data_IF_122547124159
#
_entry.id   IF_122547124159
#
_cell.length_a   1.000
_cell.length_b   1.000
_cell.length_c   1.000
_cell.angle_alpha   90.00
_cell.angle_beta   90.00
_cell.angle_gamma   90.00
#
_symmetry.space_group_name_H-M   'P 1'
#
loop_
_entity.id
_entity.type
_entity.pdbx_description
1 polymer ?
#
# COMPACT_ATOMS: atom_id res chain seq x y z
N UNK A 1 -41.53 37.31 10.65
CA UNK A 1 -41.75 35.84 10.28
C UNK A 1 -40.50 35.40 9.80
N UNK A 2 -39.77 34.66 10.21
CA UNK A 2 -38.93 33.21 9.81
C UNK A 2 -37.85 33.08 8.76
N UNK A 3 -36.94 34.01 8.90
CA UNK A 3 -35.83 32.63 9.77
C UNK A 3 -35.84 31.20 9.12
N UNK A 4 -34.50 31.16 8.48
CA UNK A 4 -33.68 29.64 8.89
C UNK A 4 -33.42 28.62 7.82
N UNK A 5 -32.10 28.55 7.46
CA UNK A 5 -31.37 27.25 7.39
C UNK A 5 -32.65 25.78 6.58
N UNK A 6 -31.46 26.30 5.28
CA UNK A 6 -30.93 24.94 5.36
C UNK A 6 -30.06 24.45 4.06
N UNK A 7 -28.90 25.78 3.88
CA UNK A 7 -27.83 25.64 2.67
C UNK A 7 -27.09 24.72 3.69
N UNK A 8 -26.77 23.70 3.40
CA UNK A 8 -25.43 22.60 3.98
C UNK A 8 -26.35 21.21 3.82
N UNK A 9 -25.30 20.33 3.27
CA UNK A 9 -25.20 18.49 3.15
C UNK A 9 -25.31 18.17 2.03
N UNK A 10 -24.45 18.06 0.70
CA UNK A 10 -23.73 17.36 0.24
C UNK A 10 -22.98 17.98 -0.44
N UNK A 11 -21.81 17.84 -0.14
CA UNK A 11 -20.22 17.75 -0.04
C UNK A 11 -19.80 16.43 1.11
N UNK A 12 -19.58 15.72 0.50
CA UNK A 12 -18.99 14.12 0.91
C UNK A 12 -18.48 13.14 -0.32
N UNK A 13 -17.49 12.69 0.49
CA UNK A 13 -16.70 11.87 -1.28
C UNK A 13 -16.45 12.03 -2.47
N UNK A 14 -15.52 13.39 -2.72
CA UNK A 14 -14.73 13.32 -3.41
C UNK A 14 -12.91 13.90 -2.81
N UNK A 15 -12.38 13.40 -2.45
CA UNK A 15 -10.59 13.37 -2.83
C UNK A 15 -10.42 12.33 -2.18
N UNK A 16 -9.99 11.36 -3.30
CA UNK A 16 -8.53 10.28 -3.26
C UNK A 16 -8.71 10.20 -4.67
N UNK A 17 -8.14 10.78 -5.36
CA UNK A 17 -7.82 11.06 -6.91
C UNK A 17 -7.64 12.33 -7.30
N UNK A 18 -6.59 12.91 -7.14
CA UNK A 18 -6.18 14.63 -7.71
C UNK A 18 -4.45 14.52 -7.38
N UNK A 19 -3.93 13.59 -7.83
CA UNK A 19 -2.71 14.07 -8.09
C UNK A 19 -2.53 13.92 -9.36
N UNK A 20 -1.96 15.34 -9.62
CA UNK A 20 -2.31 15.72 -11.56
C UNK A 20 -0.99 14.53 -12.23
N UNK A 21 -1.35 13.18 -12.51
CA UNK A 21 -0.85 12.96 -13.96
C UNK A 21 -1.41 13.35 -15.42
N UNK A 22 -0.99 13.39 -16.50
CA UNK A 22 -1.35 14.04 -17.92
C UNK A 22 -2.35 13.32 -18.18
N UNK A 23 -3.78 13.99 -18.73
CA UNK A 23 -4.91 13.63 -19.31
C UNK A 23 -4.38 11.97 -19.87
N UNK A 24 -5.00 11.14 -19.39
CA UNK A 24 -5.96 9.99 -19.96
C UNK A 24 -7.09 9.91 -20.33
N UNK A 25 -7.65 10.37 -21.71
CA UNK A 25 -9.29 10.63 -22.46
C UNK A 25 -9.33 9.30 -23.28
N UNK A 26 -9.11 7.79 -22.58
CA UNK A 26 -8.96 7.02 -23.45
C UNK A 26 -10.25 5.56 -22.82
N UNK A 27 -10.99 5.52 -22.88
CA UNK A 27 -12.00 4.54 -22.00
C UNK A 27 -11.25 3.37 -21.21
N UNK A 28 -10.69 3.36 -20.39
CA UNK A 28 -10.20 2.05 -19.67
C UNK A 28 -10.61 0.56 -19.64
N UNK A 29 -10.87 -0.01 -20.90
CA UNK A 29 -10.72 -1.47 -20.42
C UNK A 29 -10.59 -2.48 -19.45
N UNK A 30 -11.13 -3.21 -18.61
CA UNK A 30 -11.00 -4.10 -17.47
C UNK A 30 -9.72 -4.86 -17.55
N UNK A 31 -9.01 -5.19 -16.64
CA UNK A 31 -7.88 -6.08 -16.89
C UNK A 31 -8.02 -7.86 -16.61
N UNK A 32 -7.20 -8.26 -16.62
CA UNK A 32 -7.01 -9.75 -17.03
C UNK A 32 -7.82 -10.33 -16.17
N UNK A 33 -8.11 -10.23 -14.97
CA UNK A 33 -10.07 -10.67 -14.29
C UNK A 33 -11.04 -10.31 -15.15
N UNK A 34 -11.57 -9.52 -16.01
CA UNK A 34 -12.41 -9.17 -16.19
C UNK A 34 -12.46 -9.64 -17.78
N UNK A 35 -11.27 -10.06 -18.32
CA UNK A 35 -10.82 -10.86 -19.62
C UNK A 35 -11.32 -12.48 -19.25
N UNK A 36 -10.52 -13.28 -17.98
CA UNK A 36 -11.24 -14.48 -17.47
C UNK A 36 -12.65 -14.39 -16.74
N UNK A 37 -13.46 -12.85 -16.95
CA UNK A 37 -14.71 -13.11 -16.68
C UNK A 37 -15.62 -12.51 -17.94
N UNK A 38 -14.83 -12.43 -18.90
CA UNK A 38 -15.35 -12.01 -20.01
C UNK A 38 -15.41 -12.89 -20.85
N UNK A 39 -14.97 -14.43 -20.53
CA UNK A 39 -15.02 -15.54 -21.53
C UNK A 39 -16.48 -16.27 -20.80
N UNK A 40 -17.09 -16.00 -18.96
CA UNK A 40 -17.79 -16.39 -18.75
C UNK A 40 -18.98 -15.50 -18.79
N UNK A 41 -19.88 -16.10 -19.47
CA UNK A 41 -21.45 -15.34 -20.30
C UNK A 41 -22.69 -15.31 -18.46
N UNK A 42 -22.06 -13.71 -17.68
CA UNK A 42 -22.30 -13.43 -16.15
C UNK A 42 -24.19 -13.37 -16.40
N UNK A 43 -24.30 -14.66 -15.75
CA UNK A 43 -25.96 -14.45 -15.53
C UNK A 43 -26.44 -13.33 -14.70
N UNK A 44 -27.33 -12.75 -15.13
CA UNK A 44 -27.97 -11.30 -14.48
C UNK A 44 -27.81 -11.26 -12.95
N UNK A 45 -26.98 -10.40 -12.51
CA UNK A 45 -26.94 -9.94 -11.02
C UNK A 45 -28.44 -10.31 -10.37
N UNK A 46 -28.19 -11.18 -9.41
CA UNK A 46 -29.24 -11.32 -8.27
C UNK A 46 -29.52 -10.08 -7.63
N UNK A 47 -30.97 -9.72 -7.49
CA UNK A 47 -31.17 -8.45 -7.01
C UNK A 47 -30.55 -8.62 -5.37
N UNK A 48 -30.71 -9.68 -5.30
CA UNK A 48 -30.64 -9.63 -3.61
C UNK A 48 -29.31 -10.38 -2.96
N UNK A 49 -28.22 -9.93 -2.76
CA UNK A 49 -27.05 -10.63 -1.72
C UNK A 49 -27.39 -11.84 -1.27
N UNK A 50 -28.32 -11.30 -0.20
CA UNK A 50 -28.88 -12.58 0.80
C UNK A 50 -29.38 -14.00 0.05
N UNK A 51 -29.48 -13.84 -0.96
CA UNK A 51 -30.13 -14.91 -1.97
C UNK A 51 -28.90 -15.61 -2.72
N UNK A 52 -27.95 -15.23 -2.64
CA UNK A 52 -26.66 -16.10 -3.28
C UNK A 52 -26.39 -17.27 -2.47
N UNK A 53 -26.42 -18.37 -3.17
CA UNK A 53 -25.54 -19.39 -2.93
C UNK A 53 -24.26 -19.61 -3.08
N UNK A 54 -23.68 -20.23 -1.85
CA UNK A 54 -22.51 -20.51 -1.75
C UNK A 54 -21.99 -21.54 -1.63
N UNK A 55 -20.40 -21.88 -2.36
CA UNK A 55 -19.68 -22.53 -2.60
C UNK A 55 -18.65 -22.63 -1.03
N UNK A 56 -18.39 -23.25 -0.49
CA UNK A 56 -17.78 -22.98 0.84
C UNK A 56 -16.51 -24.42 1.54
N UNK A 57 -15.87 -24.18 2.30
CA UNK A 57 -14.71 -25.15 2.91
C UNK A 57 -14.25 -24.76 4.19
N UNK A 58 -14.34 -24.71 5.30
CA UNK A 58 -13.81 -24.90 6.33
C UNK A 58 -12.38 -25.11 5.95
N UNK A 59 -10.90 -24.91 6.44
CA UNK A 59 -9.85 -25.36 6.11
C UNK A 59 -8.65 -24.91 7.63
N UNK A 60 -8.01 -25.80 8.12
CA UNK A 60 -7.27 -25.59 8.96
C UNK A 60 -6.23 -25.15 8.42
N UNK A 61 -5.57 -24.14 8.07
CA UNK A 61 -4.40 -23.68 7.53
C UNK A 61 -2.82 -23.70 8.85
N UNK A 62 -2.02 -24.09 8.45
CA UNK A 62 -0.82 -24.01 9.35
C UNK A 62 -0.62 -22.65 10.42
N UNK A 63 -0.04 -22.66 11.24
CA UNK A 63 0.43 -21.43 12.01
C UNK A 63 -0.96 -20.57 12.38
N UNK A 64 -2.17 -21.33 12.71
CA UNK A 64 -3.91 -20.94 12.55
C UNK A 64 -4.06 -21.27 13.76
N UNK A 65 -4.81 -20.03 14.95
CA UNK A 65 -5.49 -20.86 16.24
C UNK A 65 -6.82 -21.46 15.44
N UNK A 66 -7.60 -20.99 14.61
CA UNK A 66 -8.61 -21.44 14.38
C UNK A 66 -8.74 -21.57 12.70
N UNK A 67 -9.75 -22.31 12.10
CA UNK A 67 -9.86 -22.90 10.87
C UNK A 67 -10.56 -21.23 10.43
N UNK A 68 -9.97 -21.54 8.87
CA UNK A 68 -10.30 -20.42 7.91
C UNK A 68 -11.31 -20.80 7.23
N UNK A 69 -12.30 -20.20 6.77
CA UNK A 69 -13.42 -20.02 5.91
C UNK A 69 -13.22 -19.69 4.63
N UNK A 70 -13.58 -21.23 3.25
CA UNK A 70 -13.01 -20.43 1.77
C UNK A 70 -14.78 -20.23 1.58
N UNK A 71 -15.13 -19.37 0.52
CA UNK A 71 -15.95 -19.05 -0.06
C UNK A 71 -16.32 -18.64 -0.92
N UNK A 72 -17.28 -19.09 -2.23
CA UNK A 72 -17.31 -18.95 -3.42
C UNK A 72 -19.03 -18.54 -3.58
N UNK A 73 -19.25 -16.74 -3.49
CA UNK A 73 -20.45 -16.31 -2.94
C UNK A 73 -21.22 -16.53 -4.48
N UNK A 74 -22.43 -16.88 -4.53
CA UNK A 74 -23.12 -16.72 -6.12
C UNK A 74 -22.45 -17.92 -7.34
N UNK A 75 -21.80 -19.23 -6.73
CA UNK A 75 -21.32 -19.87 -7.51
C UNK A 75 -21.86 -20.39 -8.27
N UNK A 76 -23.55 -21.12 -8.04
CA UNK A 76 -24.08 -21.23 -9.11
C UNK A 76 -25.25 -19.98 -9.66
N UNK A 77 -25.57 -19.00 -8.82
CA UNK A 77 -26.08 -18.25 -9.50
C UNK A 77 -25.56 -17.18 -10.47
N UNK A 78 -24.57 -16.88 -10.65
CA UNK A 78 -23.03 -16.60 -11.78
C UNK A 78 -22.82 -17.70 -12.47
N UNK A 79 -23.23 -18.87 -12.76
CA UNK A 79 -22.75 -20.17 -13.60
C UNK A 79 -21.55 -20.46 -13.08
N UNK A 80 -20.68 -20.13 -12.31
CA UNK A 80 -19.61 -21.37 -12.71
C UNK A 80 -19.39 -22.33 -12.01
N UNK A 81 -20.37 -22.92 -11.36
CA UNK A 81 -20.58 -24.22 -11.58
C UNK A 81 -20.36 -25.28 -13.09
N UNK A 82 -21.15 -24.34 -14.22
CA UNK A 82 -20.84 -24.46 -15.53
C UNK A 82 -19.86 -25.23 -16.14
N UNK A 83 -18.43 -24.78 -14.98
CA UNK A 83 -16.99 -25.10 -15.82
C UNK A 83 -16.61 -25.34 -14.82
N UNK A 84 -16.75 -24.92 -13.82
CA UNK A 84 -15.86 -25.24 -12.40
C UNK A 84 -16.36 -26.25 -11.35
N UNK A 85 -15.67 -26.84 -10.77
CA UNK A 85 -15.96 -28.07 -9.39
C UNK A 85 -15.45 -26.61 -8.36
N UNK A 86 -16.67 -26.41 -7.00
CA UNK A 86 -16.32 -25.70 -6.08
C UNK A 86 -15.30 -26.03 -5.32
N UNK A 87 -15.20 -27.52 -4.68
CA UNK A 87 -14.18 -28.03 -4.27
C UNK A 87 -12.77 -27.42 -5.01
N UNK A 88 -12.34 -28.35 -6.11
CA UNK A 88 -11.41 -28.01 -6.87
C UNK A 88 -10.78 -26.38 -6.40
N UNK A 89 -11.99 -25.47 -7.07
CA UNK A 89 -11.31 -24.49 -6.94
C UNK A 89 -11.03 -23.63 -5.47
N UNK A 90 -11.52 -24.52 -4.15
CA UNK A 90 -11.41 -24.03 -3.23
C UNK A 90 -10.71 -24.86 -2.34
N UNK A 91 -9.65 -25.78 -2.69
CA UNK A 91 -8.81 -26.58 -2.67
C UNK A 91 -7.33 -25.86 -3.21
N UNK A 92 -7.26 -25.51 -4.34
CA UNK A 92 -6.56 -24.61 -4.79
C UNK A 92 -6.45 -22.97 -4.04
N UNK A 93 -7.45 -22.43 -3.83
CA UNK A 93 -7.56 -21.35 -2.99
C UNK A 93 -6.62 -21.26 -1.53
N UNK A 94 -6.81 -22.51 -0.72
CA UNK A 94 -5.94 -23.10 0.45
C UNK A 94 -4.89 -23.42 0.18
N UNK A 95 -4.67 -24.44 -0.55
CA UNK A 95 -3.14 -24.73 -1.12
C UNK A 95 -2.45 -23.48 -1.24
N UNK A 96 -3.07 -22.36 -2.35
CA UNK A 96 -2.36 -21.32 -2.38
C UNK A 96 -2.16 -20.67 -1.44
N UNK A 97 -3.09 -20.47 -0.32
CA UNK A 97 -2.95 -19.64 1.24
C UNK A 97 -1.83 -20.38 2.03
N UNK A 98 -1.69 -21.36 1.90
CA UNK A 98 -0.70 -21.89 2.65
C UNK A 98 0.37 -22.11 2.50
N UNK A 99 1.04 -22.05 0.57
CA UNK A 99 2.07 -21.63 0.43
C UNK A 99 2.51 -19.92 0.55
N UNK A 100 1.82 -19.09 0.66
CA UNK A 100 1.55 -18.05 1.00
C UNK A 100 2.14 -17.57 2.20
N UNK A 101 1.52 -18.16 3.49
CA UNK A 101 1.65 -17.78 4.77
C UNK A 101 2.85 -18.76 5.05
N UNK A 102 3.44 -19.94 4.36
CA UNK A 102 4.83 -20.69 4.53
C UNK A 102 6.18 -19.51 4.29
N UNK A 103 6.08 -19.29 2.80
CA UNK A 103 6.73 -18.16 2.52
C UNK A 103 6.99 -16.34 3.04
N UNK A 104 5.72 -16.40 3.63
CA UNK A 104 5.88 -15.07 4.66
C UNK A 104 6.70 -15.11 5.62
N UNK A 105 5.96 -16.46 6.50
CA UNK A 105 7.23 -16.91 7.68
C UNK A 105 8.53 -16.99 7.47
N UNK A 106 8.92 -17.38 6.53
CA UNK A 106 10.00 -17.83 5.92
C UNK A 106 10.71 -16.44 5.82
N UNK A 107 9.90 -15.51 4.36
CA UNK A 107 10.81 -14.00 4.57
C UNK A 107 11.01 -13.28 5.81
N UNK A 108 9.66 -13.71 7.11
CA UNK A 108 9.53 -12.67 7.84
C UNK A 108 8.91 -13.69 9.30
N UNK A 109 10.29 -14.26 10.22
CA UNK A 109 9.95 -15.05 10.93
C UNK A 109 9.48 -14.22 12.01
N UNK A 110 9.69 -12.54 12.33
CA UNK A 110 9.22 -12.21 13.36
C UNK A 110 7.61 -11.73 13.11
N UNK A 111 7.03 -11.72 11.98
CA UNK A 111 5.58 -11.81 11.68
C UNK A 111 4.75 -12.62 12.32
N UNK A 112 3.82 -11.78 13.08
CA UNK A 112 2.78 -12.56 13.72
C UNK A 112 1.69 -13.45 13.37
N UNK A 113 1.14 -14.09 13.75
CA UNK A 113 0.69 -15.26 13.41
C UNK A 113 -0.52 -14.26 12.10
N UNK A 114 -0.89 -14.48 10.67
CA UNK A 114 -2.07 -13.89 10.26
C UNK A 114 -3.06 -14.13 10.26
N UNK A 115 -4.18 -13.38 11.01
CA UNK A 115 -5.78 -13.64 11.61
C UNK A 115 -6.51 -13.90 10.14
N UNK A 116 -5.82 -14.31 9.16
CA UNK A 116 -7.02 -14.74 8.00
C UNK A 116 -8.16 -15.92 8.41
N UNK A 117 -9.30 -15.47 8.87
CA UNK A 117 -10.36 -16.33 9.21
C UNK A 117 -11.43 -16.35 8.31
N UNK A 118 -11.12 -15.70 6.85
CA UNK A 118 -12.31 -15.99 6.31
C UNK A 118 -11.37 -15.47 4.92
N UNK A 119 -11.48 -16.21 3.26
CA UNK A 119 -11.19 -15.83 2.52
C UNK A 119 -12.32 -16.28 0.89
N UNK A 120 -12.81 -15.01 0.83
CA UNK A 120 -13.76 -14.98 -0.30
C UNK A 120 -13.37 -14.66 -1.41
N UNK A 121 -14.24 -15.75 -1.93
CA UNK A 121 -13.45 -15.97 -3.74
C UNK A 121 -15.13 -15.14 -4.40
N UNK A 122 -14.43 -14.05 -5.43
CA UNK A 122 -15.61 -13.53 -5.90
C UNK A 122 -16.20 -14.49 -7.42
N UNK A 123 -17.33 -14.58 -7.70
CA UNK A 123 -17.74 -14.93 -8.80
C UNK A 123 -18.10 -14.20 -10.24
N UNK A 124 -18.30 -13.20 -9.91
CA UNK A 124 -18.25 -12.04 -11.12
C UNK A 124 -17.58 -10.46 -11.17
N UNK A 125 -17.47 -10.48 -12.44
CA UNK A 125 -16.64 -8.83 -12.49
C UNK A 125 -18.23 -7.74 -12.70
N UNK A 126 -18.87 -7.19 -12.32
CA UNK A 126 -19.42 -5.44 -12.86
C UNK A 126 -18.21 -4.95 -13.20
N UNK A 127 -18.01 -3.88 -13.86
CA UNK A 127 -16.93 -2.31 -14.13
C UNK A 127 -16.73 -1.88 -12.56
N UNK A 128 -15.50 -2.07 -12.52
CA UNK A 128 -15.07 -1.77 -10.37
C UNK A 128 -15.95 -0.68 -10.14
N UNK A 129 -16.29 -0.89 -8.80
CA UNK A 129 -17.20 -0.87 -7.85
C UNK A 129 -18.08 -0.05 -8.15
N UNK A 130 -19.33 -0.90 -8.25
CA UNK A 130 -20.50 -0.76 -8.01
C UNK A 130 -21.04 -1.20 -6.47
N UNK A 131 -22.73 -1.07 -5.89
CA UNK A 131 -22.47 -1.00 -4.38
C UNK A 131 -22.98 -2.41 -4.00
N UNK A 132 -22.38 -3.40 -4.75
CA UNK A 132 -22.37 -5.03 -4.15
C UNK A 132 -20.77 -5.56 -4.29
N UNK A 133 -19.46 -4.63 -4.87
CA UNK A 133 -18.32 -4.68 -4.87
C UNK A 133 -17.66 -4.40 -4.07
N UNK A 134 -16.64 -5.68 -3.63
CA UNK A 134 -15.64 -5.46 -2.77
C UNK A 134 -14.58 -4.45 -3.32
N UNK A 135 -14.00 -3.50 -2.95
CA UNK A 135 -12.91 -2.67 -3.09
C UNK A 135 -11.85 -2.94 -2.50
N UNK A 136 -10.64 -2.92 -2.49
CA UNK A 136 -9.42 -1.86 -3.41
C UNK A 136 -8.72 -1.77 -3.88
N UNK A 137 -7.72 -0.99 -4.57
CA UNK A 137 -7.00 -0.40 -5.54
C UNK A 137 -5.52 -0.44 -4.78
N UNK A 138 -4.52 -1.39 -6.09
CA UNK A 138 -3.72 -0.49 -6.78
C UNK A 138 -3.22 -1.25 -7.83
N UNK A 139 -3.01 -3.29 -7.40
CA UNK A 139 -2.10 -3.63 -8.23
C UNK A 139 -2.90 -5.22 -8.43
N UNK A 140 -3.95 -5.86 -9.00
CA UNK A 140 -4.85 -6.62 -9.02
C UNK A 140 -5.44 -7.57 -8.20
N UNK A 141 -5.57 -6.98 -6.83
CA UNK A 141 -5.85 -7.41 -5.54
C UNK A 141 -6.89 -6.63 -5.08
N UNK A 142 -8.33 -7.31 -4.74
CA UNK A 142 -9.50 -6.68 -3.64
C UNK A 142 -9.27 -7.12 -2.27
N UNK A 143 -8.84 -5.70 -1.94
CA UNK A 143 -9.52 -5.72 -0.14
C UNK A 143 -10.49 -5.28 0.13
N UNK A 144 -11.03 -6.27 0.52
CA UNK A 144 -12.89 -6.30 0.89
C UNK A 144 -12.41 -5.49 2.35
N UNK A 145 -11.65 -5.58 2.95
CA UNK A 145 -11.22 -5.57 4.91
C UNK A 145 -10.25 -5.90 5.03
N UNK A 146 -9.16 -5.39 6.10
CA UNK A 146 -8.16 -5.87 6.77
C UNK A 146 -8.16 -7.50 6.82
N UNK A 147 -8.50 -8.36 6.47
CA UNK A 147 -8.68 -9.98 6.90
C UNK A 147 -9.10 -10.38 5.33
N UNK A 148 -9.66 -9.86 4.43
CA UNK A 148 -10.03 -11.08 2.78
C UNK A 148 -9.40 -10.12 1.65
N UNK A 149 -8.62 -11.25 0.97
CA UNK A 149 -7.45 -10.67 -0.23
C UNK A 149 -8.48 -11.85 -1.57
N UNK A 150 -8.77 -11.44 -2.34
CA UNK A 150 -8.53 -11.92 -3.99
C UNK A 150 -7.32 -11.35 -4.62
N UNK A 151 -7.18 -12.38 -5.59
CA UNK A 151 -5.60 -12.04 -6.33
C UNK A 151 -5.78 -12.69 -8.15
N UNK A 152 -4.96 -11.88 -8.65
CA UNK A 152 -4.65 -12.66 -9.89
C UNK A 152 -3.54 -13.09 -10.11
N UNK A 153 -3.65 -14.36 -10.44
CA UNK A 153 -2.58 -15.75 -10.41
C UNK A 153 -1.44 -15.10 -11.42
N UNK A 154 -2.09 -14.49 -12.25
CA UNK A 154 -1.11 -14.24 -13.77
C UNK A 154 -0.04 -12.80 -13.77
N UNK A 155 -0.59 -12.12 -12.99
CA UNK A 155 0.24 -11.06 -13.40
C UNK A 155 1.52 -10.94 -12.60
N UNK A 156 0.91 -11.22 -11.13
CA UNK A 156 2.16 -11.66 -9.77
C UNK A 156 2.39 -12.50 -9.07
N UNK A 157 1.84 -13.72 -9.42
CA UNK A 157 1.42 -15.08 -8.85
C UNK A 157 1.45 -15.30 -7.01
N UNK A 158 2.35 -16.32 -6.39
CA UNK A 158 2.41 -15.88 -5.21
C UNK A 158 2.60 -14.80 -4.32
N UNK A 159 3.80 -13.54 -5.02
CA UNK A 159 3.78 -12.46 -4.15
C UNK A 159 2.93 -11.85 -3.71
N UNK A 160 1.91 -11.68 -4.74
CA UNK A 160 0.74 -10.91 -4.30
C UNK A 160 -0.02 -11.15 -3.28
N UNK A 161 -0.21 -12.91 -2.92
CA UNK A 161 -0.45 -13.52 -1.77
C UNK A 161 -0.18 -13.32 -0.63
N UNK A 162 1.56 -13.29 -0.59
CA UNK A 162 2.47 -12.51 0.57
C UNK A 162 2.38 -11.61 0.92
N UNK A 163 2.42 -10.41 -0.07
CA UNK A 163 2.07 -9.01 0.27
C UNK A 163 0.42 -8.66 0.86
N UNK A 164 -0.85 -9.24 0.20
CA UNK A 164 -2.11 -9.31 0.79
C UNK A 164 -1.92 -10.03 2.63
N UNK A 165 -1.33 -11.16 2.24
CA UNK A 165 -1.32 -12.10 3.68
C UNK A 165 -0.83 -11.07 5.02
N UNK A 166 0.42 -10.08 4.62
CA UNK A 166 1.34 -9.57 5.34
C UNK A 166 0.14 -8.18 5.69
N UNK A 167 -0.24 -7.54 4.94
CA UNK A 167 -1.21 -6.77 5.16
C UNK A 167 -2.47 -7.54 6.19
N UNK A 168 -2.92 -8.34 6.01
CA UNK A 168 -3.80 -9.15 7.87
C UNK A 168 -3.12 -9.00 8.82
N UNK A 169 -1.65 -8.73 9.20
CA UNK A 169 -0.69 -9.82 9.93
C UNK A 169 -0.79 -7.84 10.65
N UNK A 170 -0.61 -6.58 10.15
CA UNK A 170 -0.72 -5.56 10.52
C UNK A 170 -1.57 -5.08 11.59
N UNK A 171 -1.19 -3.98 12.51
CA UNK A 171 -2.00 -3.80 13.52
C UNK A 171 -2.87 -2.73 12.96
N UNK A 172 -2.51 -1.46 12.42
CA UNK A 172 -2.87 -0.31 11.30
C UNK A 172 -2.39 -0.47 9.96
N UNK A 173 -2.99 0.04 9.23
CA UNK A 173 -2.43 0.30 7.50
C UNK A 173 -2.44 1.77 7.04
N UNK A 174 -1.35 1.88 6.65
CA UNK A 174 -0.78 3.30 6.30
C UNK A 174 0.34 3.20 4.93
N UNK A 175 1.33 4.18 4.62
CA UNK A 175 2.16 4.37 3.65
C UNK A 175 3.15 3.49 3.94
N UNK A 176 3.78 3.01 5.23
CA UNK A 176 4.69 2.38 6.11
C UNK A 176 4.58 0.76 5.94
N UNK A 177 3.00 0.47 6.02
CA UNK A 177 2.97 -0.65 5.50
C UNK A 177 2.98 -1.51 4.39
N UNK A 178 2.50 -0.26 3.76
CA UNK A 178 2.54 -0.92 2.00
C UNK A 178 3.97 -0.85 1.64
N UNK A 179 5.07 0.04 2.22
CA UNK A 179 6.50 0.32 2.15
C UNK A 179 6.99 -1.39 2.53
N UNK A 180 6.89 -1.94 3.56
CA UNK A 180 7.04 -3.18 4.11
C UNK A 180 6.69 -4.64 3.10
N UNK A 181 5.96 -4.53 2.72
CA UNK A 181 4.93 -4.92 1.63
C UNK A 181 5.09 -5.39 0.33
N UNK A 182 5.79 -3.88 0.35
CA UNK A 182 6.48 -4.05 -0.75
C UNK A 182 7.88 -4.25 -1.36
N UNK A 183 8.46 -4.09 -0.15
CA UNK A 183 9.59 -4.88 0.06
C UNK A 183 9.85 -6.45 0.36
N UNK A 184 8.59 -7.10 -0.11
CA UNK A 184 8.53 -8.44 0.12
C UNK A 184 8.66 -8.63 -1.34
N UNK A 185 8.07 -8.10 -2.61
CA UNK A 185 7.91 -8.34 -4.01
C UNK A 185 9.33 -7.67 -4.19
N UNK A 186 9.63 -7.16 -3.91
CA UNK A 186 11.20 -6.23 -4.70
C UNK A 186 12.29 -7.48 -4.40
N UNK A 187 12.52 -7.64 -3.05
CA UNK A 187 13.29 -9.14 -2.88
C UNK A 187 13.22 -10.44 -3.39
N UNK A 188 11.52 -10.60 -3.94
CA UNK A 188 11.68 -11.51 -5.00
C UNK A 188 12.30 -11.48 -5.98
N UNK A 189 11.78 -10.01 -6.55
CA UNK A 189 12.00 -9.75 -7.87
C UNK A 189 12.25 -7.64 -8.19
N UNK A 190 13.08 -8.53 -8.52
CA UNK A 190 13.55 -6.96 -8.67
C UNK A 190 13.18 -5.54 -9.63
N UNK A 191 12.18 -6.18 -10.87
CA UNK A 191 11.29 -5.52 -11.43
C UNK A 191 10.22 -4.79 -10.62
N UNK A 192 10.08 -5.11 -9.43
CA UNK A 192 8.80 -4.85 -8.55
C UNK A 192 9.04 -3.23 -8.15
N UNK A 193 10.46 -3.42 -7.61
CA UNK A 193 11.32 -2.32 -7.02
C UNK A 193 11.08 -0.59 -8.75
N UNK A 194 10.87 -1.33 -10.03
CA UNK A 194 10.68 -0.29 -10.94
C UNK A 194 9.07 -0.21 -10.97
N UNK A 195 8.51 -0.59 -10.43
CA UNK A 195 6.72 -0.49 -10.79
C UNK A 195 6.46 0.82 -9.40
N UNK A 196 7.14 -0.08 -8.18
CA UNK A 196 6.66 1.09 -7.08
C UNK A 196 7.95 1.25 -6.74
N UNK A 197 8.22 2.07 -7.35
CA UNK A 197 9.82 3.00 -7.49
C UNK A 197 9.76 4.51 -6.53
N UNK A 198 8.46 5.13 -6.33
CA UNK A 198 8.19 6.15 -5.31
C UNK A 198 8.71 5.74 -3.83
N UNK A 199 8.91 4.42 -3.85
CA UNK A 199 8.99 3.92 -2.29
C UNK A 199 10.84 3.46 -2.15
N UNK A 200 11.20 3.29 -2.73
CA UNK A 200 12.35 2.84 -3.36
C UNK A 200 13.56 3.87 -3.58
N UNK A 201 12.88 4.79 -4.97
CA UNK A 201 13.82 5.80 -5.53
C UNK A 201 15.21 6.82 -4.24
N UNK A 202 14.69 7.13 -3.20
CA UNK A 202 15.27 8.20 -2.60
C UNK A 202 17.00 7.45 -2.46
N UNK A 203 16.77 6.58 -1.65
CA UNK A 203 17.71 5.55 -1.15
C UNK A 203 18.22 4.76 -1.88
N UNK A 204 17.80 4.59 -3.30
CA UNK A 204 18.70 3.91 -4.62
C UNK A 204 19.20 4.77 -4.76
N UNK A 205 18.47 6.05 -5.48
CA UNK A 205 19.47 7.49 -5.91
C UNK A 205 20.89 7.69 -5.59
N UNK A 206 20.35 7.55 -3.75
CA UNK A 206 21.28 8.38 -3.24
C UNK A 206 22.55 7.42 -2.74
N UNK A 207 22.52 6.38 -2.42
CA UNK A 207 23.55 5.28 -2.21
C UNK A 207 23.88 4.14 -2.89
N UNK A 208 23.14 3.70 -3.96
CA UNK A 208 23.30 2.43 -4.89
C UNK A 208 23.56 2.92 -5.97
N UNK A 209 22.60 3.27 -6.85
CA UNK A 209 22.54 3.61 -8.02
C UNK A 209 22.14 5.30 -8.65
N UNK A 210 23.03 5.93 -8.43
CA UNK A 210 23.16 7.50 -8.92
C UNK A 210 21.95 7.52 -10.35
N UNK A 211 22.47 7.09 -10.73
CA UNK A 211 21.46 6.87 -12.61
C UNK A 211 20.15 6.27 -12.57
N UNK A 212 19.57 5.85 -11.55
CA UNK A 212 18.17 4.99 -11.17
C UNK A 212 17.52 6.03 -11.54
N UNK A 213 17.21 7.61 -11.81
CA UNK A 213 16.44 8.14 -12.70
C UNK A 213 15.82 7.55 -14.32
N UNK A 214 17.46 7.93 -15.06
CA UNK A 214 17.40 7.29 -16.14
C UNK A 214 17.18 6.17 -16.52
N UNK A 215 17.23 5.00 -15.47
CA UNK A 215 17.10 3.65 -15.55
C UNK A 215 15.39 3.81 -15.82
N UNK A 216 14.81 4.71 -14.66
CA UNK A 216 13.53 4.80 -14.61
C UNK A 216 12.45 4.84 -15.54
N UNK A 217 13.04 6.17 -16.47
CA UNK A 217 12.83 6.87 -18.05
C UNK A 217 13.17 5.84 -18.86
N UNK A 218 14.56 5.15 -18.80
CA UNK A 218 14.44 4.14 -20.08
C UNK A 218 13.52 2.54 -20.07
N UNK A 219 12.77 2.47 -18.30
CA UNK A 219 11.81 1.46 -18.44
C UNK A 219 10.40 1.81 -18.54
N UNK A 220 10.25 3.17 -18.14
CA UNK A 220 8.34 3.33 -18.81
C UNK A 220 7.99 4.15 -20.09
N UNK A 221 9.43 4.16 -20.71
CA UNK A 221 9.82 5.05 -22.44
C UNK A 221 9.35 3.67 -23.20
N UNK A 222 9.53 1.98 -22.40
CA UNK A 222 9.21 1.34 -23.42
C UNK A 222 7.80 1.31 -23.91
N UNK A 223 7.63 0.77 -25.24
CA UNK A 223 6.25 0.46 -25.89
C UNK A 223 5.05 -0.13 -25.39
N UNK A 224 4.32 0.13 -25.26
CA UNK A 224 3.20 -0.98 -24.87
C UNK A 224 1.87 -0.70 -26.14
N UNK A 225 1.34 -2.29 -26.18
CA UNK A 225 0.75 -2.47 -27.14
C UNK A 225 -0.74 -2.00 -26.61
N UNK A 226 -1.55 -1.29 -27.70
CA UNK A 226 -2.83 -1.31 -27.41
C UNK A 226 -3.61 -2.84 -27.26
N UNK A 227 -3.68 -3.31 -25.69
CA UNK A 227 -4.54 -4.48 -25.28
C UNK A 227 -5.06 -4.33 -24.07
N UNK A 228 -5.69 -5.53 -24.08
CA UNK A 228 -6.56 -5.48 -22.84
C UNK A 228 -5.51 -5.71 -21.29
N UNK A 229 -4.25 -5.95 -21.54
CA UNK A 229 -3.36 -5.89 -20.30
C UNK A 229 -2.76 -4.61 -19.64
N UNK A 230 -3.29 -4.53 -18.66
CA UNK A 230 -2.71 -2.68 -18.44
C UNK A 230 -1.40 -2.13 -18.18
N UNK A 231 -1.28 -1.09 -18.53
CA UNK A 231 0.09 -0.74 -19.35
C UNK A 231 1.42 -1.22 -17.94
N UNK A 232 1.41 -1.00 -16.98
CA UNK A 232 2.07 -2.01 -15.80
C UNK A 232 2.33 -3.27 -15.86
N UNK A 233 1.48 -3.76 -15.92
CA UNK A 233 2.05 -5.24 -16.19
C UNK A 233 2.75 -5.64 -17.37
N UNK A 234 2.78 -4.74 -18.69
CA UNK A 234 3.04 -5.03 -19.62
C UNK A 234 4.33 -4.55 -19.65
N UNK A 235 4.75 -3.60 -18.83
CA UNK A 235 5.98 -3.08 -18.81
C UNK A 235 6.50 -4.16 -18.01
N UNK A 236 6.12 -4.91 -16.52
CA UNK A 236 6.50 -5.77 -15.91
C UNK A 236 6.81 -6.81 -16.27
N UNK A 237 5.85 -7.56 -17.66
CA UNK A 237 6.25 -8.57 -18.38
C UNK A 237 7.20 -9.27 -19.55
N UNK A 238 7.31 -6.91 -20.28
CA UNK A 238 8.12 -6.52 -21.25
C UNK A 238 9.56 -6.90 -20.72
N UNK A 239 10.69 -7.64 -21.77
CA UNK A 239 11.94 -8.01 -21.35
C UNK A 239 13.20 -6.76 -20.85
N UNK A 240 13.33 -6.20 -19.87
CA UNK A 240 14.31 -4.90 -20.01
C UNK A 240 15.81 -5.21 -20.13
N UNK A 241 16.24 -4.41 -19.99
CA UNK A 241 18.34 -4.25 -20.29
C UNK A 241 18.78 -5.35 -18.61
N UNK A 242 19.24 -6.34 -19.19
CA UNK A 242 19.87 -7.28 -18.20
C UNK A 242 20.59 -6.72 -17.30
N UNK A 243 21.77 -5.48 -17.80
CA UNK A 243 22.27 -5.07 -16.59
C UNK A 243 22.17 -3.98 -15.78
N UNK A 244 20.82 -3.02 -16.57
CA UNK A 244 20.03 -2.43 -15.58
C UNK A 244 19.36 -3.15 -14.14
N UNK A 245 18.72 -4.49 -14.41
CA UNK A 245 18.22 -5.11 -14.00
C UNK A 245 18.90 -5.88 -12.75
N UNK A 246 20.19 -6.29 -13.52
CA UNK A 246 21.30 -7.10 -12.45
C UNK A 246 21.87 -5.97 -11.25
N UNK A 247 22.12 -4.45 -12.12
CA UNK A 247 22.25 -3.54 -11.06
C UNK A 247 20.99 -2.97 -10.01
N UNK A 248 19.93 -3.58 -10.20
CA UNK A 248 18.62 -2.85 -9.19
C UNK A 248 18.31 -4.10 -8.10
N UNK A 249 18.52 -5.61 -8.85
CA UNK A 249 19.25 -6.32 -7.80
C UNK A 249 19.91 -6.28 -6.87
N UNK A 250 21.25 -6.11 -7.29
CA UNK A 250 22.36 -5.78 -6.10
C UNK A 250 22.24 -4.73 -5.27
N UNK A 251 21.33 -3.59 -5.60
CA UNK A 251 21.35 -2.09 -5.08
C UNK A 251 19.90 -2.64 -3.98
N UNK A 252 18.77 -4.08 -4.40
CA UNK A 252 17.89 -4.65 -3.66
C UNK A 252 18.32 -5.49 -2.48
N UNK A 253 19.27 -6.19 -2.91
CA UNK A 253 20.29 -7.10 -1.97
C UNK A 253 21.08 -5.76 -0.53
N UNK A 254 21.87 -5.04 -0.86
CA UNK A 254 22.29 -3.95 -0.37
C UNK A 254 21.38 -3.23 0.39
N UNK A 255 20.25 -2.83 -0.05
CA UNK A 255 19.38 -2.46 0.56
C UNK A 255 18.26 -3.43 1.61
N UNK A 256 18.46 -4.64 1.64
CA UNK A 256 17.78 -5.85 2.75
C UNK A 256 17.94 -4.94 4.34
N UNK A 257 19.37 -5.04 4.71
CA UNK A 257 19.33 -4.31 6.28
C UNK A 257 18.62 -3.54 6.29
N UNK A 258 18.33 -2.08 5.54
CA UNK A 258 17.73 -1.06 5.61
C UNK A 258 16.36 -1.51 5.81
N UNK A 259 15.43 -2.53 4.86
CA UNK A 259 14.20 -2.81 4.27
C UNK A 259 13.98 -3.46 5.79
N UNK A 260 14.61 -4.29 6.40
CA UNK A 260 14.50 -5.01 8.00
C UNK A 260 14.49 -4.08 8.99
N UNK A 261 14.76 -2.85 9.15
CA UNK A 261 15.33 -1.85 9.95
C UNK A 261 13.89 -1.11 9.96
N UNK A 262 13.27 -0.66 8.49
CA UNK A 262 11.80 0.06 8.00
C UNK A 262 11.51 -0.32 8.83
N UNK A 263 11.15 -2.11 8.32
CA UNK A 263 10.13 -3.04 9.21
C UNK A 263 10.30 -3.04 10.08
N UNK A 264 10.73 -3.12 11.37
CA UNK A 264 10.71 -3.33 12.48
C UNK A 264 10.63 -1.97 13.37
N UNK A 265 10.94 -1.06 12.33
CA UNK A 265 10.17 0.84 13.05
C UNK A 265 8.66 0.87 12.93
N UNK A 266 8.16 0.45 11.82
CA UNK A 266 6.74 0.13 10.99
C UNK A 266 5.98 -0.73 12.52
N UNK A 267 6.67 -1.97 12.58
CA UNK A 267 6.28 -2.92 14.01
C UNK A 267 6.06 -2.39 15.25
N UNK A 268 7.28 -1.41 15.42
CA UNK A 268 6.99 -0.86 17.11
C UNK A 268 6.43 0.28 16.68
N UNK A 269 6.38 0.58 16.01
CA UNK A 269 5.33 2.40 16.08
C UNK A 269 4.56 2.34 15.20
N UNK A 270 3.46 1.76 14.94
CA UNK A 270 2.47 1.51 13.44
C UNK A 270 1.60 2.51 13.22
N UNK A 271 1.01 3.24 14.26
CA UNK A 271 0.52 4.26 14.23
C UNK A 271 1.47 5.52 13.91
N UNK A 272 1.81 6.19 14.30
CA UNK A 272 3.07 6.84 14.27
C UNK A 272 3.68 6.96 12.98
N UNK A 273 3.85 5.86 12.40
CA UNK A 273 4.80 5.64 11.30
C UNK A 273 3.77 5.82 10.01
N UNK A 274 2.39 5.73 9.92
CA UNK A 274 1.35 5.79 9.03
C UNK A 274 0.86 7.06 9.41
N UNK A 275 0.74 8.34 10.36
CA UNK A 275 0.65 9.49 10.59
C UNK A 275 1.94 10.11 9.83
N UNK A 276 2.99 9.82 10.00
CA UNK A 276 4.56 10.43 9.88
C UNK A 276 4.27 10.23 8.31
N UNK A 277 4.01 9.54 8.04
CA UNK A 277 4.50 8.94 6.59
C UNK A 277 2.91 9.66 5.49
N UNK A 278 1.82 10.16 6.12
CA UNK A 278 0.77 10.82 5.50
C UNK A 278 1.05 12.00 5.79
N UNK A 279 1.40 13.04 6.76
CA UNK A 279 1.98 14.04 7.42
C UNK A 279 3.24 14.92 5.88
N UNK A 280 4.14 13.82 5.62
CA UNK A 280 4.74 14.62 5.06
C UNK A 280 4.70 14.04 3.48
N UNK A 281 4.06 12.85 3.40
CA UNK A 281 3.35 12.67 2.10
C UNK A 281 4.26 12.06 1.55
N UNK A 282 5.99 11.56 1.91
CA UNK A 282 6.52 10.80 1.85
C UNK A 282 6.26 9.08 1.93
N UNK A 283 6.13 8.16 0.66
CA UNK A 283 5.93 6.60 1.14
C UNK A 283 6.97 6.12 1.82
N UNK A 284 8.42 6.80 1.19
CA UNK A 284 9.47 5.93 1.73
C UNK A 284 10.05 6.03 2.97
N UNK A 285 9.42 7.33 3.56
CA UNK A 285 9.83 7.87 4.53
C UNK A 285 11.10 6.87 5.73
N UNK A 286 10.10 6.03 6.46
CA UNK A 286 11.16 4.75 7.18
C UNK A 286 12.28 4.07 6.46
N UNK A 287 12.26 3.70 5.06
CA UNK A 287 13.35 3.35 4.46
C UNK A 287 14.09 4.43 4.50
N UNK A 288 13.93 5.57 3.93
CA UNK A 288 15.14 6.84 3.99
C UNK A 288 15.56 7.03 5.59
N UNK A 289 14.45 6.75 6.42
CA UNK A 289 15.11 7.03 8.20
C UNK A 289 16.16 5.98 8.45
N UNK A 290 15.92 4.94 7.70
CA UNK A 290 16.72 3.87 8.07
C UNK A 290 18.24 3.79 7.62
N UNK A 291 17.94 4.11 6.07
CA UNK A 291 19.03 4.48 5.63
C UNK A 291 20.14 6.24 5.84
N UNK A 292 19.62 6.91 6.36
CA UNK A 292 20.20 7.78 7.02
C UNK A 292 20.93 7.52 8.31
N UNK A 293 20.80 6.58 8.70
CA UNK A 293 21.32 6.11 9.98
C UNK A 293 22.50 5.27 10.13
N UNK A 294 22.29 4.01 9.17
CA UNK A 294 22.73 2.74 8.87
C UNK A 294 24.14 2.99 7.63
N UNK A 295 23.64 4.27 6.75
CA UNK A 295 24.70 4.30 5.36
C UNK A 295 25.54 5.44 5.48
N UNK A 296 27.03 5.24 5.21
CA UNK A 296 27.56 6.78 5.04
C UNK A 296 26.74 7.86 4.37
N UNK A 297 26.77 8.84 4.87
CA UNK A 297 25.57 9.77 4.45
C UNK A 297 26.43 10.34 3.10
N UNK A 298 25.78 10.81 2.19
CA UNK A 298 26.58 11.53 0.86
C UNK A 298 27.47 12.34 0.74
N UNK A 299 28.51 12.98 0.09
CA UNK A 299 29.10 14.47 0.56
C UNK A 299 28.29 15.20 0.33
N UNK A 300 28.35 16.64 1.10
CA UNK A 300 28.29 18.00 1.21
C UNK A 300 29.24 19.06 0.40
N UNK A 301 29.05 19.57 -0.70
CA UNK A 301 30.00 20.34 -0.67
C UNK A 301 29.43 22.21 -0.62
N UNK A 302 28.16 22.08 0.28
CA UNK A 302 27.96 23.62 0.50
C UNK A 302 28.61 24.27 1.83
N UNK A 303 27.96 24.96 1.48
CA UNK A 303 28.91 25.87 3.12
C UNK A 303 28.05 25.51 4.17
N UNK A 304 28.55 25.12 5.37
CA UNK A 304 27.52 24.97 7.02
C UNK A 304 26.78 25.99 7.16
N UNK A 305 26.55 27.41 6.74
CA UNK A 305 25.51 28.60 7.23
C UNK A 305 23.93 27.78 6.25
N UNK A 306 25.13 27.30 4.87
CA UNK A 306 23.89 27.10 3.83
C UNK A 306 22.90 25.65 4.03
N UNK A 307 24.30 25.02 4.89
CA UNK A 307 23.41 23.50 5.24
C UNK A 307 22.36 23.72 6.44
N UNK A 308 22.74 24.68 7.41
CA UNK A 308 22.09 25.15 8.81
C UNK A 308 20.31 25.63 8.23
N UNK A 309 20.10 26.65 6.83
CA UNK A 309 19.57 27.28 6.52
C UNK A 309 18.70 26.11 5.66
N UNK A 310 19.10 25.32 4.66
CA UNK A 310 18.12 24.01 4.59
C UNK A 310 17.75 23.53 5.26
N UNK A 311 18.53 22.79 5.98
CA UNK A 311 17.69 22.26 7.56
C UNK A 311 16.78 22.39 8.01
N UNK A 312 17.12 23.94 7.95
CA UNK A 312 15.64 24.89 8.74
C UNK A 312 14.42 24.98 7.44
N UNK A 313 14.29 24.86 6.26
CA UNK A 313 13.72 24.85 5.46
C UNK A 313 13.21 23.35 5.30
N UNK A 314 13.81 22.02 5.44
CA UNK A 314 13.49 20.71 5.52
C UNK A 314 12.64 21.04 6.79
N UNK A 315 13.22 21.37 8.15
CA UNK A 315 12.26 20.56 9.53
C UNK A 315 11.10 21.49 8.81
N UNK A 316 10.84 22.84 9.27
CA UNK A 316 9.82 23.28 8.46
C UNK A 316 8.87 23.02 7.36
N UNK A 317 9.16 21.88 6.55
CA UNK A 317 8.00 21.60 5.76
C UNK A 317 7.65 19.77 6.21
N UNK A 318 8.74 19.39 7.27
CA UNK A 318 8.36 18.16 6.91
C UNK A 318 7.64 17.78 8.57
N UNK A 319 7.45 19.06 9.33
CA UNK A 319 6.51 19.04 10.06
C UNK A 319 5.29 20.05 10.19
N UNK A 320 5.20 20.35 9.03
CA UNK A 320 3.84 20.78 9.07
C UNK A 320 2.50 19.68 9.14
N UNK A 321 1.42 19.60 9.62
CA UNK A 321 0.26 18.91 9.73
C UNK A 321 -1.07 19.06 9.20
N UNK A 322 -1.03 20.14 8.44
CA UNK A 322 -2.12 20.58 7.59
C UNK A 322 -2.78 19.61 6.80
N UNK A 323 -2.25 19.06 6.18
CA UNK A 323 -2.63 17.86 5.55
C UNK A 323 -2.97 16.77 5.86
N UNK A 324 -3.12 16.24 7.18
CA UNK A 324 -3.08 15.49 7.92
C UNK A 324 -4.83 15.32 7.95
N UNK A 325 -5.69 16.54 7.87
CA UNK A 325 -6.70 16.66 8.04
C UNK A 325 -7.62 17.75 6.78
N UNK A 326 -7.21 18.02 6.09
CA UNK A 326 -7.32 18.99 5.26
C UNK A 326 -7.92 17.91 3.84
N UNK A 327 -7.47 16.74 4.12
CA UNK A 327 -7.64 15.48 3.06
C UNK A 327 -6.74 15.82 1.65
N UNK A 328 -5.52 16.92 1.66
CA UNK A 328 -4.77 17.18 0.31
C UNK A 328 -3.45 16.39 0.87
N UNK A 329 -3.25 15.45 -0.16
CA UNK A 329 -1.95 14.84 0.05
C UNK A 329 -0.81 15.45 -0.56
N UNK A 330 0.07 16.01 0.82
CA UNK A 330 1.64 17.08 -0.24
C UNK A 330 3.06 16.11 -0.01
N UNK A 331 3.56 16.39 -0.96
CA UNK A 331 5.28 15.47 -1.03
C UNK A 331 6.01 16.39 -0.18
N UNK A 332 6.11 16.39 0.96
CA UNK A 332 6.86 17.75 1.94
C UNK A 332 8.00 17.57 1.50
N UNK A 333 9.02 16.77 1.29
CA UNK A 333 10.31 16.76 0.76
C UNK A 333 10.47 17.04 -0.37
N UNK A 334 9.48 17.04 -1.71
CA UNK A 334 9.38 17.36 -2.96
C UNK A 334 9.49 19.21 -2.78
N UNK A 335 8.43 20.10 -2.11
CA UNK A 335 8.28 21.22 -0.98
C UNK A 335 9.52 21.17 -1.08
N UNK A 336 10.36 20.91 -0.09
CA UNK A 336 11.58 21.38 0.45
C UNK A 336 12.58 21.90 -0.43
N UNK A 337 13.13 20.54 -1.17
CA UNK A 337 13.68 20.38 -2.58
C UNK A 337 13.72 21.44 -3.45
N UNK A 338 12.06 21.66 -3.47
CA UNK A 338 11.90 23.02 -4.55
C UNK A 338 12.38 24.26 -3.99
N UNK A 339 12.39 24.58 -2.57
CA UNK A 339 12.92 25.87 -1.52
C UNK A 339 14.06 25.75 -1.50
N UNK A 340 14.98 24.70 -1.41
CA UNK A 340 16.30 24.57 -1.82
C UNK A 340 16.71 24.88 -3.18
N UNK A 341 16.52 24.53 -4.37
CA UNK A 341 16.39 24.62 -5.61
C UNK A 341 16.26 26.82 -5.71
N UNK A 342 15.01 26.90 -5.39
CA UNK A 342 14.52 28.43 -5.88
C UNK A 342 14.88 29.36 -5.09
N UNK A 343 15.27 28.99 -3.33
CA UNK A 343 15.54 29.55 -2.81
C UNK A 343 16.86 30.30 -2.37
N UNK A 344 17.63 29.37 -1.96
CA UNK A 344 19.20 28.85 -1.69
C UNK A 344 19.66 28.79 -2.45
N UNK A 345 19.08 28.85 -4.09
CA UNK A 345 19.89 28.76 -5.53
C UNK A 345 20.97 26.89 -5.26
N UNK A 346 20.62 26.16 -4.71
CA UNK A 346 21.10 24.65 -4.46
C UNK A 346 20.58 24.17 -5.76
N UNK A 347 21.45 24.15 -7.29
CA UNK A 347 20.88 23.90 -8.26
C UNK A 347 21.03 22.17 -8.50
N UNK A 348 21.82 21.73 -7.75
CA UNK A 348 22.82 20.10 -7.97
C UNK A 348 21.44 19.40 -7.18
N UNK A 349 20.96 18.39 -8.23
CA UNK A 349 20.31 18.02 -7.82
C UNK A 349 20.69 16.60 -6.44
N UNK A 350 21.60 16.18 -6.21
CA UNK A 350 22.44 15.35 -5.66
C UNK A 350 22.56 15.78 -4.43
N UNK A 351 23.22 17.20 -4.57
CA UNK A 351 23.45 18.10 -3.21
C UNK A 351 22.41 18.40 -2.78
N UNK A 352 20.97 18.21 -3.13
CA UNK A 352 19.98 18.71 -2.45
C UNK A 352 19.45 17.28 -1.90
N UNK A 353 19.67 16.53 -2.09
CA UNK A 353 19.18 15.17 -2.26
C UNK A 353 20.27 14.37 -0.74
N UNK A 354 21.15 14.74 -0.95
CA UNK A 354 22.37 14.47 0.03
C UNK A 354 22.03 15.68 1.19
N UNK A 355 21.55 16.98 1.64
CA UNK A 355 20.82 17.29 2.50
C UNK A 355 19.91 16.58 3.28
N UNK A 356 18.66 16.08 1.87
CA UNK A 356 17.32 15.87 2.80
C UNK A 356 18.06 14.52 3.94
N UNK A 357 19.05 13.24 2.93
CA UNK A 357 19.62 12.89 4.28
C UNK A 357 20.56 12.73 5.40
N UNK A 358 21.26 14.09 5.44
CA UNK A 358 21.90 14.63 6.33
C UNK A 358 21.12 15.08 7.23
N UNK A 359 20.03 15.91 6.77
CA UNK A 359 18.63 16.24 7.81
C UNK A 359 17.53 15.43 8.43
N UNK A 360 17.79 14.36 7.85
CA UNK A 360 17.25 13.21 8.58
C UNK A 360 17.61 12.18 9.20
N UNK A 361 19.27 12.22 9.17
CA UNK A 361 20.15 12.03 10.22
C UNK A 361 20.24 12.16 11.64
N UNK A 362 20.08 13.93 11.52
CA UNK A 362 19.87 14.94 12.69
C UNK A 362 18.21 14.91 13.75
N UNK A 363 17.17 14.49 12.30
CA UNK A 363 16.06 14.75 12.91
C UNK A 363 15.34 13.84 13.81
N UNK A 364 15.66 14.22 14.81
CA UNK A 364 15.41 13.23 16.04
C UNK A 364 13.84 12.98 16.20
N UNK A 365 13.34 11.97 14.42
CA UNK A 365 12.09 11.48 14.28
C UNK A 365 11.82 9.98 15.09
N UNK A 366 13.04 9.60 15.79
CA UNK A 366 12.67 8.22 16.61
C UNK A 366 12.72 8.26 17.92
N UNK A 367 13.98 8.88 18.86
CA UNK A 367 13.97 8.82 19.92
C UNK A 367 12.70 9.79 20.48
N UNK A 368 12.39 10.79 20.32
CA UNK A 368 10.94 11.73 20.17
C UNK A 368 9.53 11.68 19.55
N UNK A 369 10.25 11.71 17.79
CA UNK A 369 9.22 12.08 16.80
C UNK A 369 8.29 11.36 16.65
N UNK A 370 8.30 9.77 16.38
CA UNK A 370 7.91 8.77 16.51
C UNK A 370 6.88 7.83 17.32
N UNK A 371 7.34 8.38 18.84
CA UNK A 371 6.81 7.97 19.60
C UNK A 371 5.73 9.63 20.68
N UNK A 372 5.93 10.43 20.27
CA UNK A 372 5.10 12.08 20.51
C UNK A 372 4.54 12.47 19.20
N UNK A 373 3.53 12.30 18.57
CA UNK A 373 2.63 13.68 18.10
C UNK A 373 1.41 13.69 19.13
N UNK A 374 1.71 15.08 19.48
CA UNK A 374 0.68 15.24 20.25
C UNK A 374 -1.12 15.71 19.18
N UNK A 375 -1.15 15.28 18.01
CA UNK A 375 -1.66 14.98 16.82
C UNK A 375 -2.06 13.33 16.93
N UNK A 376 -1.56 12.35 17.47
CA UNK A 376 -2.03 11.06 17.07
C UNK A 376 -3.21 10.91 17.52
N UNK A 377 -3.46 11.35 18.96
CA UNK A 377 -4.78 10.89 18.96
C UNK A 377 -6.06 11.09 18.21
N UNK A 378 -5.99 12.44 17.87
CA UNK A 378 -6.93 13.10 16.57
C UNK A 378 -6.80 12.63 15.38
N UNK A 379 -5.16 12.02 14.71
CA UNK A 379 -5.57 11.58 13.47
C UNK A 379 -6.06 10.34 14.02
N UNK A 380 -5.66 9.41 14.50
CA UNK A 380 -6.53 7.97 14.66
C UNK A 380 -7.93 7.89 14.99
N UNK A 381 -8.21 8.67 15.71
CA UNK A 381 -10.01 9.04 15.55
C UNK A 381 -10.43 9.17 14.72
N UNK A 382 -9.88 10.52 13.76
CA UNK A 382 -10.43 10.41 12.29
C UNK A 382 -10.24 9.08 11.45
N UNK A 383 -9.26 8.17 11.66
CA UNK A 383 -9.71 7.14 10.94
C UNK A 383 -10.47 5.88 11.32
N UNK A 384 -10.69 5.91 12.38
CA UNK A 384 -11.36 5.20 13.23
C UNK A 384 -13.38 5.28 12.77
N UNK A 385 -13.34 6.87 12.92
CA UNK A 385 -14.67 7.21 12.40
C UNK A 385 -14.80 6.93 10.59
N UNK A 386 -13.72 6.78 10.01
CA UNK A 386 -13.82 6.47 8.96
C UNK A 386 -13.97 5.03 8.60
N UNK A 387 -13.42 4.21 9.21
CA UNK A 387 -13.93 2.58 9.56
C UNK A 387 -15.20 2.17 10.16
N UNK A 388 -15.81 3.13 10.90
CA UNK A 388 -17.40 3.04 11.36
C UNK A 388 -18.73 3.32 10.36
N UNK A 389 -18.06 4.34 9.54
CA UNK A 389 -19.05 4.65 8.40
C UNK A 389 -18.40 3.37 7.70
N UNK A 390 -17.89 2.60 6.86
CA UNK A 390 -17.99 2.06 6.18
C UNK A 390 -18.72 0.80 6.37
N UNK A 391 -18.41 0.40 7.86
CA UNK A 391 -19.34 -0.82 8.77
C UNK A 391 -20.33 -0.48 9.04
N UNK A 392 -21.05 0.43 8.68
CA UNK A 392 -22.72 0.95 8.67
C UNK A 392 -23.21 1.42 7.32
N UNK A 393 -22.30 0.55 6.04
CA UNK A 393 -23.06 0.59 4.84
C UNK A 393 -23.77 -0.92 4.63
N UNK A 394 -24.77 -0.30 4.21
CA UNK A 394 -25.68 -1.75 4.07
C UNK A 394 -25.19 -2.91 3.11
N UNK A 395 -24.28 -2.79 2.18
CA UNK A 395 -23.67 -3.30 1.48
C UNK A 395 -22.89 -4.28 2.35
N UNK A 396 -22.17 -4.12 3.49
CA UNK A 396 -21.72 -4.98 4.36
C UNK A 396 -22.20 -6.00 4.82
N UNK A 397 -21.20 -7.10 4.23
CA UNK A 397 -22.19 -8.57 5.11
C UNK A 397 -21.42 -8.79 6.75
N UNK A 398 -22.07 -9.66 7.27
CA UNK A 398 -22.13 -9.91 8.66
C UNK A 398 -20.75 -10.43 8.62
N UNK A 399 -20.27 -10.77 7.89
CA UNK A 399 -18.43 -11.67 8.59
C UNK A 399 -17.66 -10.22 8.44
N UNK A 400 -17.45 -9.28 7.15
CA UNK A 400 -16.99 -7.65 7.05
C UNK A 400 -16.93 -6.98 8.27
N UNK A 401 -18.29 -7.18 8.71
CA UNK A 401 -18.74 -6.45 9.91
C UNK A 401 -17.96 -7.07 11.29
N UNK A 402 -17.94 -8.29 11.27
CA UNK A 402 -17.46 -8.50 12.63
C UNK A 402 -15.48 -8.09 12.43
N UNK A 403 -15.49 -8.51 11.16
CA UNK A 403 -13.80 -7.86 10.79
C UNK A 403 -13.62 -6.84 11.37
N UNK A 404 -14.12 -6.11 10.40
CA UNK A 404 -14.12 -4.45 11.16
C UNK A 404 -13.76 -4.22 12.24
N UNK A 405 -14.63 -4.67 12.98
CA UNK A 405 -14.94 -4.56 14.71
C UNK A 405 -13.63 -4.54 15.10
N UNK A 406 -13.31 -6.08 14.84
CA UNK A 406 -11.99 -6.26 15.72
C UNK A 406 -11.00 -5.44 15.35
N UNK A 407 -10.84 -5.46 14.14
CA UNK A 407 -9.40 -4.43 13.12
C UNK A 407 -9.70 -3.08 14.35
N UNK A 408 -10.77 -2.24 14.65
CA UNK A 408 -11.21 -1.34 15.21
C UNK A 408 -10.61 -0.91 16.70
N UNK A 409 -11.14 -2.41 17.24
CA UNK A 409 -10.77 -2.63 18.79
C UNK A 409 -9.03 -2.50 18.67
N UNK A 410 -8.46 -3.28 17.69
CA UNK A 410 -7.52 -3.89 17.98
C UNK A 410 -6.25 -2.01 17.55
N UNK A 411 -6.84 -1.61 17.10
CA UNK A 411 -6.20 0.17 16.91
C UNK A 411 -6.41 0.93 18.05
N UNK A 412 -7.63 0.48 18.40
CA UNK A 412 -7.60 1.49 20.04
C UNK A 412 -6.84 0.92 21.46
N UNK A 413 -6.87 -0.63 21.42
CA UNK A 413 -5.99 -0.92 22.05
C UNK A 413 -4.53 -0.61 21.88
N UNK A 414 -3.94 -0.35 21.02
CA UNK A 414 -2.50 0.02 20.60
C UNK A 414 -2.62 1.54 20.44
N UNK A 415 -3.07 2.25 20.88
CA UNK A 415 -3.60 3.79 20.92
C UNK A 415 -3.07 3.81 22.55
N UNK A 416 -4.20 3.59 23.45
CA UNK A 416 -4.30 2.96 24.72
C UNK A 416 -2.66 2.77 25.37
N UNK A 417 -2.20 1.47 24.51
CA UNK A 417 -0.85 1.22 25.21
C UNK A 417 0.44 2.33 24.79
N UNK A 418 -0.42 3.20 23.75
CA UNK A 418 1.03 4.53 23.74
C UNK A 418 1.00 5.35 24.73
N UNK A 419 -0.34 5.67 25.05
CA UNK A 419 -1.17 6.62 26.02
C UNK A 419 -0.72 6.29 27.33
N UNK A 420 -0.51 5.13 27.86
CA UNK A 420 -0.18 4.84 28.77
C UNK A 420 1.27 4.02 29.24
N UNK A 421 2.43 4.73 29.46
CA UNK A 421 3.72 4.31 29.27
C UNK A 421 4.25 3.22 30.08
#
# INVERSE_FOLDING_TARGET
MRDSLVSRILWAFSVCCLSSAPAFAGAMAPGELARLIGIHKLASSPQDIAALDVAEKTVQLPGQAEATHFAIYGFEAFGCNQCHEGETLLDNAANRMTTALARLKEASPETPAVPLRQYLIQSWSDPLLSSGQLAHATFDAIRLFPASVLIDAHAYRLNTHVHETLHLAQSFLGPANELEAYALNARSDPGFLLLNYPYFENVIQAFFAPDFPEILKRYYARDVREMTLPQEAQWFLNPFEEDSLNRIAEATRNMEPLLKDAAELNRRYPLQAAMLSEQTGVPSLLLDIAAARSLTLPPLTISSDQQEQAFEILRNQMEKTDNLFLGYRVDRKKEALMHLQLGLKIKDAEQRTALYFHFLNRWDATREGLSASERLEEYVRGKLDGIDQLLAHPGITGIEREGGRRFRENIEKRLREIQQP
#
